data_IF_298021810880
#
_entry.id   IF_298021810880
#
_cell.length_a   1.000
_cell.length_b   1.000
_cell.length_c   1.000
_cell.angle_alpha   90.00
_cell.angle_beta   90.00
_cell.angle_gamma   90.00
#
_symmetry.space_group_name_H-M   'P 1'
#
loop_
_entity.id
_entity.type
_entity.pdbx_description
1 polymer ?
#
# COMPACT_ATOMS: atom_id res chain seq x y z
N UNK A 1 62.92 21.79 24.35
CA UNK A 1 62.09 20.40 23.54
C UNK A 1 62.21 19.58 23.90
N UNK A 2 60.48 18.89 24.33
CA UNK A 2 60.61 17.42 24.67
C UNK A 2 59.10 17.14 23.70
N UNK A 3 59.90 16.76 22.96
CA UNK A 3 59.39 15.44 21.56
C UNK A 3 58.11 14.76 22.40
N UNK A 4 57.11 15.02 21.90
CA UNK A 4 56.32 14.01 22.24
C UNK A 4 56.04 12.79 21.42
N UNK A 5 56.39 11.89 21.60
CA UNK A 5 56.34 10.46 20.99
C UNK A 5 54.88 10.42 20.78
N UNK A 6 54.55 10.41 19.34
CA UNK A 6 53.27 10.41 18.40
C UNK A 6 52.92 8.74 19.08
N UNK A 7 51.81 8.49 20.17
CA UNK A 7 51.36 7.15 20.14
C UNK A 7 51.04 6.50 18.65
N UNK A 8 51.91 5.50 18.39
CA UNK A 8 51.55 5.09 16.79
C UNK A 8 49.73 4.39 16.94
N UNK A 9 49.43 4.80 16.13
CA UNK A 9 47.69 4.43 16.41
C UNK A 9 47.79 2.90 15.88
N UNK A 10 47.16 2.23 16.61
CA UNK A 10 46.91 1.06 16.10
C UNK A 10 46.46 0.65 14.89
N UNK A 11 46.99 -0.18 14.29
CA UNK A 11 46.42 -0.48 13.04
C UNK A 11 46.05 -1.79 12.92
N UNK A 12 44.51 -1.97 13.36
CA UNK A 12 43.28 -2.86 13.12
C UNK A 12 43.82 -4.11 12.54
N UNK A 13 43.57 -3.40 11.20
CA UNK A 13 43.91 -4.51 10.00
C UNK A 13 45.24 -5.39 9.93
N UNK A 14 46.50 -4.66 10.14
CA UNK A 14 47.79 -5.81 10.53
C UNK A 14 47.57 -6.51 11.57
N UNK A 15 46.36 -6.41 13.00
CA UNK A 15 46.54 -7.21 14.10
C UNK A 15 45.19 -8.19 13.70
N UNK A 16 44.62 -8.11 12.74
CA UNK A 16 43.59 -8.95 12.55
C UNK A 16 44.32 -10.45 11.45
N UNK A 17 45.19 -9.65 10.63
CA UNK A 17 45.92 -10.70 9.73
C UNK A 17 46.63 -11.44 10.28
N UNK A 18 47.23 -11.45 11.65
CA UNK A 18 47.62 -12.36 12.46
C UNK A 18 46.86 -13.10 12.98
N UNK A 19 46.12 -12.80 14.16
CA UNK A 19 44.93 -13.83 14.92
C UNK A 19 44.59 -14.97 13.93
N UNK A 20 44.80 -16.56 13.98
CA UNK A 20 44.13 -17.57 14.27
C UNK A 20 42.67 -17.23 13.07
N UNK A 21 42.47 -18.46 12.60
CA UNK A 21 41.27 -18.26 11.76
C UNK A 21 40.49 -18.30 13.04
N UNK A 22 40.16 -19.57 13.94
CA UNK A 22 39.24 -19.46 14.42
C UNK A 22 38.68 -18.06 15.80
N UNK A 23 39.96 -17.50 16.27
CA UNK A 23 39.73 -16.57 17.17
C UNK A 23 39.24 -15.07 16.12
N UNK A 24 39.56 -15.32 15.15
CA UNK A 24 38.58 -14.19 14.22
C UNK A 24 37.42 -14.63 13.69
N UNK A 25 36.69 -15.78 14.07
CA UNK A 25 35.70 -16.14 13.33
C UNK A 25 34.64 -15.97 14.80
N UNK A 26 35.66 -16.45 16.17
CA UNK A 26 34.74 -16.28 17.31
C UNK A 26 34.56 -14.55 18.31
N UNK A 27 35.88 -13.74 17.31
CA UNK A 27 35.44 -12.22 17.40
C UNK A 27 34.14 -11.38 16.93
N UNK A 28 33.83 -12.27 15.38
CA UNK A 28 32.96 -11.69 14.27
C UNK A 28 31.80 -12.39 14.97
N UNK A 29 31.39 -13.84 15.51
CA UNK A 29 30.40 -13.95 15.98
C UNK A 29 30.23 -13.11 17.16
N UNK A 30 30.89 -12.53 18.03
CA UNK A 30 30.64 -11.99 19.59
C UNK A 30 30.33 -10.25 18.52
N UNK A 31 30.80 -9.64 17.32
CA UNK A 31 30.03 -8.67 17.16
C UNK A 31 29.01 -8.89 16.85
N UNK A 32 28.50 -9.77 15.66
CA UNK A 32 27.47 -10.50 15.30
C UNK A 32 25.98 -10.31 16.87
N UNK A 33 26.29 -10.79 17.26
CA UNK A 33 25.28 -11.33 18.59
C UNK A 33 25.13 -10.79 19.28
N UNK A 34 26.10 -9.53 19.71
CA UNK A 34 25.49 -8.42 20.42
C UNK A 34 25.11 -7.25 19.26
N UNK A 35 24.73 -6.80 17.93
CA UNK A 35 24.26 -6.07 17.27
C UNK A 35 24.00 -6.61 16.34
N UNK A 36 22.59 -6.15 16.33
CA UNK A 36 21.30 -6.29 15.20
C UNK A 36 21.59 -6.10 14.17
N UNK A 37 22.40 -4.66 13.83
CA UNK A 37 22.78 -4.23 12.50
C UNK A 37 24.02 -4.55 11.78
N UNK A 38 24.82 -5.03 12.96
CA UNK A 38 25.81 -5.92 12.59
C UNK A 38 25.43 -7.05 11.82
N UNK A 39 24.49 -7.77 12.52
CA UNK A 39 24.04 -9.24 12.08
C UNK A 39 23.44 -9.08 10.99
N UNK A 40 22.45 -8.17 10.55
CA UNK A 40 21.91 -7.68 9.24
C UNK A 40 23.03 -7.24 7.86
N UNK A 41 23.78 -6.79 8.00
CA UNK A 41 24.96 -6.12 7.35
C UNK A 41 25.86 -7.51 7.25
N UNK A 42 26.20 -8.59 8.45
CA UNK A 42 26.82 -10.08 7.85
C UNK A 42 25.87 -10.69 7.13
N UNK A 43 24.82 -11.08 7.46
CA UNK A 43 24.07 -11.66 6.58
C UNK A 43 23.39 -11.18 5.14
N UNK A 44 23.61 -9.79 4.63
CA UNK A 44 23.94 -8.98 3.46
C UNK A 44 24.74 -9.13 2.66
N UNK A 45 26.28 -9.30 3.43
CA UNK A 45 27.69 -9.56 2.95
C UNK A 45 27.54 -11.17 2.52
N UNK A 46 27.03 -12.11 3.11
CA UNK A 46 26.93 -13.65 2.87
C UNK A 46 26.45 -13.81 2.01
N UNK A 47 24.68 -13.16 1.47
CA UNK A 47 23.71 -13.05 0.58
C UNK A 47 24.49 -12.87 -0.71
N UNK A 48 24.72 -11.79 -0.80
CA UNK A 48 25.85 -10.69 -2.03
C UNK A 48 27.39 -11.66 -2.64
N UNK A 49 27.47 -12.59 -1.68
CA UNK A 49 28.84 -13.46 -1.60
C UNK A 49 28.45 -15.12 -2.20
N UNK A 50 27.04 -15.22 -2.43
CA UNK A 50 26.22 -16.53 -2.62
C UNK A 50 26.53 -17.35 -1.69
N UNK A 51 27.04 -16.96 -0.63
CA UNK A 51 27.17 -18.60 0.83
C UNK A 51 26.07 -18.73 1.39
N UNK A 52 24.83 -18.31 1.14
CA UNK A 52 23.88 -18.35 1.48
C UNK A 52 23.28 -19.70 0.94
N UNK A 53 22.22 -20.53 1.07
CA UNK A 53 21.65 -21.67 0.44
C UNK A 53 20.17 -21.11 -0.10
N UNK A 54 19.18 -21.43 0.09
CA UNK A 54 17.72 -21.30 -0.68
C UNK A 54 17.14 -21.48 0.80
N UNK A 55 17.47 -22.34 1.35
CA UNK A 55 16.60 -22.27 2.98
C UNK A 55 16.97 -21.15 3.39
N UNK A 56 18.12 -20.90 3.67
CA UNK A 56 18.75 -20.18 4.39
C UNK A 56 18.34 -18.79 4.05
N UNK A 57 18.23 -18.40 2.30
CA UNK A 57 18.09 -17.38 1.80
C UNK A 57 16.18 -16.67 2.83
N UNK A 58 15.47 -17.49 2.43
CA UNK A 58 14.23 -17.85 2.38
C UNK A 58 13.91 -17.58 4.22
N UNK A 59 14.74 -18.06 4.98
CA UNK A 59 14.80 -17.40 6.49
C UNK A 59 14.87 -16.26 6.57
N UNK A 60 16.04 -15.91 6.03
CA UNK A 60 16.77 -14.38 6.37
C UNK A 60 15.68 -13.72 6.06
N UNK A 61 15.09 -13.36 4.49
CA UNK A 61 13.78 -12.87 4.09
C UNK A 61 12.48 -12.87 5.15
N UNK A 62 12.55 -13.83 5.34
CA UNK A 62 11.04 -14.31 6.69
C UNK A 62 11.46 -13.57 7.50
N UNK A 63 12.36 -12.95 8.29
CA UNK A 63 12.65 -12.66 9.30
C UNK A 63 12.52 -10.84 8.67
N UNK A 64 13.48 -10.98 8.01
CA UNK A 64 13.22 -9.61 7.69
C UNK A 64 12.13 -8.91 7.83
N UNK A 65 11.13 -10.16 7.34
CA UNK A 65 10.04 -9.57 6.90
C UNK A 65 9.16 -9.26 8.22
N UNK A 66 9.39 -9.84 9.03
CA UNK A 66 8.20 -9.87 10.17
C UNK A 66 8.51 -9.07 11.60
N UNK A 67 9.90 -9.25 11.00
CA UNK A 67 10.69 -7.30 11.87
C UNK A 67 10.52 -6.36 11.25
N UNK A 68 9.99 -5.78 10.34
CA UNK A 68 10.10 -4.79 9.98
C UNK A 68 8.57 -4.34 9.56
N UNK A 69 7.82 -5.18 8.91
CA UNK A 69 6.42 -5.20 9.54
C UNK A 69 5.92 -4.91 10.70
N UNK A 70 6.42 -5.88 11.87
CA UNK A 70 5.82 -5.51 13.13
C UNK A 70 6.12 -4.08 13.47
N UNK A 71 7.58 -3.46 13.19
CA UNK A 71 7.50 -2.54 13.56
C UNK A 71 7.02 -1.00 12.82
N UNK A 72 6.49 -1.43 11.55
CA UNK A 72 5.66 -0.64 10.92
C UNK A 72 4.47 -0.71 11.78
N UNK A 73 3.96 -1.46 11.95
CA UNK A 73 2.07 -1.66 12.47
C UNK A 73 2.60 -1.29 14.17
N UNK A 74 2.93 -1.78 14.68
CA UNK A 74 3.76 -1.10 16.06
C UNK A 74 3.77 0.67 16.10
N UNK A 75 4.68 1.30 14.95
CA UNK A 75 5.06 3.00 15.13
C UNK A 75 3.34 3.06 14.40
N UNK A 76 2.58 2.52 13.70
CA UNK A 76 1.23 3.23 13.19
C UNK A 76 0.01 2.92 14.12
N UNK A 77 0.09 1.50 14.99
CA UNK A 77 -1.19 1.80 16.16
C UNK A 77 -0.89 2.76 17.18
N UNK A 78 0.70 3.17 17.35
CA UNK A 78 0.91 4.27 18.61
C UNK A 78 0.23 5.40 17.81
N UNK A 79 0.45 5.78 16.05
CA UNK A 79 -0.23 7.18 15.72
C UNK A 79 -1.40 7.36 15.67
N UNK A 80 -1.93 5.55 15.55
CA UNK A 80 -3.56 5.91 15.84
C UNK A 80 -4.01 5.99 16.85
N UNK A 81 -3.35 5.71 18.24
CA UNK A 81 -3.23 6.09 19.92
C UNK A 81 -3.68 7.60 19.99
N UNK A 82 -2.38 8.31 19.34
CA UNK A 82 -2.48 9.89 19.73
C UNK A 82 -2.66 10.61 18.76
N UNK A 83 -3.13 10.66 16.96
CA UNK A 83 -3.37 11.82 16.40
C UNK A 83 -2.40 12.13 15.12
N UNK A 84 -1.22 10.97 15.58
CA UNK A 84 -0.19 10.80 14.83
C UNK A 84 1.26 10.49 15.77
N UNK A 85 2.75 11.15 15.27
CA UNK A 85 3.78 11.09 15.85
C UNK A 85 4.92 11.48 15.28
N UNK A 86 6.17 11.25 16.30
CA UNK A 86 7.18 11.85 15.79
C UNK A 86 7.32 11.51 13.86
N UNK A 87 8.63 12.75 13.32
CA UNK A 87 8.60 12.14 11.84
C UNK A 87 9.57 11.28 11.74
N UNK A 88 10.29 11.06 12.66
CA UNK A 88 11.72 10.51 12.45
C UNK A 88 10.60 8.70 12.62
N UNK A 89 9.90 8.89 13.18
CA UNK A 89 9.03 6.90 13.41
C UNK A 89 8.31 7.04 12.06
N UNK A 90 7.29 8.32 11.90
CA UNK A 90 7.04 7.81 10.51
C UNK A 90 7.63 7.73 9.48
N UNK A 91 9.18 8.26 8.88
CA UNK A 91 9.97 7.84 8.00
C UNK A 91 9.95 6.30 7.97
N UNK A 92 10.16 6.13 9.69
CA UNK A 92 10.75 4.74 9.73
C UNK A 92 9.36 3.78 9.16
N UNK A 93 8.38 3.33 9.40
CA UNK A 93 7.05 3.24 9.07
C UNK A 93 7.36 3.15 7.62
N UNK A 94 7.31 4.31 6.87
CA UNK A 94 7.67 4.04 5.46
C UNK A 94 8.49 3.03 4.92
N UNK A 95 9.73 3.14 5.52
CA UNK A 95 11.06 2.55 5.20
C UNK A 95 11.06 1.35 5.35
N UNK A 96 10.35 0.83 6.52
CA UNK A 96 10.05 -0.65 6.85
C UNK A 96 9.23 -1.41 5.74
N UNK A 97 8.27 -0.35 5.48
CA UNK A 97 6.96 -1.34 4.32
C UNK A 97 7.49 -1.05 3.35
N UNK A 98 8.31 -0.18 2.76
CA UNK A 98 8.86 -0.33 1.20
C UNK A 98 9.22 -1.61 1.33
N UNK A 99 10.62 -1.61 2.29
CA UNK A 99 11.25 -3.35 2.16
C UNK A 99 10.65 -4.17 2.20
N UNK A 100 9.54 -4.20 2.48
CA UNK A 100 8.42 -5.83 2.98
C UNK A 100 7.97 -5.61 1.56
N UNK A 101 7.65 -4.85 0.99
CA UNK A 101 6.98 -4.65 -0.09
C UNK A 101 7.77 -5.13 -1.19
N UNK A 102 9.21 -4.62 -1.36
CA UNK A 102 10.21 -4.99 -2.38
C UNK A 102 10.50 -6.44 -2.21
N UNK A 103 10.48 -6.84 -0.50
CA UNK A 103 10.67 -8.45 -0.48
C UNK A 103 9.38 -9.49 -1.25
N UNK A 104 8.01 -8.87 -1.45
CA UNK A 104 7.00 -9.59 -1.92
C UNK A 104 6.82 -9.28 -3.42
N UNK A 105 7.21 -8.20 -3.65
CA UNK A 105 7.29 -8.39 -5.43
C UNK A 105 8.28 -8.73 -5.85
N UNK A 106 9.75 -9.20 -5.29
CA UNK A 106 10.18 -9.81 -5.80
C UNK A 106 10.36 -11.38 -6.11
N UNK A 107 9.39 -11.61 -5.10
CA UNK A 107 9.00 -13.74 -4.82
C UNK A 107 9.57 -13.89 -3.77
N UNK A 108 10.35 -13.07 -2.64
CA UNK A 108 11.13 -13.79 -1.29
C UNK A 108 10.32 -14.12 -0.16
N UNK A 109 8.81 -13.84 -0.23
CA UNK A 109 8.39 -13.72 0.69
C UNK A 109 7.13 -14.92 0.21
N UNK A 110 6.62 -16.19 0.89
CA UNK A 110 5.25 -16.77 1.09
C UNK A 110 4.26 -15.87 0.39
N UNK A 111 3.89 -16.50 -0.44
CA UNK A 111 1.96 -16.12 -0.55
C UNK A 111 1.37 -15.39 0.57
N UNK A 112 0.84 -16.96 1.49
CA UNK A 112 0.61 -16.68 2.21
C UNK A 112 0.80 -15.73 3.78
N UNK A 113 2.06 -15.03 3.87
CA UNK A 113 1.93 -13.64 4.38
C UNK A 113 1.10 -12.93 3.90
N UNK A 114 0.34 -12.49 2.64
CA UNK A 114 -0.58 -11.43 1.73
C UNK A 114 -1.66 -11.19 3.09
N UNK A 115 -2.63 -12.22 2.92
CA UNK A 115 -3.23 -12.61 3.47
C UNK A 115 -2.96 -11.95 5.23
N UNK A 116 -2.20 -12.15 6.19
CA UNK A 116 -1.83 -11.43 7.08
C UNK A 116 -1.36 -10.04 7.35
N UNK A 117 -0.59 -9.30 6.55
CA UNK A 117 -0.62 -8.17 6.10
C UNK A 117 -1.40 -7.26 5.63
N UNK A 118 -3.01 -7.77 4.98
CA UNK A 118 -4.18 -7.29 4.75
C UNK A 118 -4.33 -7.30 6.14
N UNK A 119 -4.58 -8.16 6.51
CA UNK A 119 -5.41 -8.54 7.83
C UNK A 119 -4.94 -6.65 9.21
N UNK A 120 -3.51 -6.82 9.42
CA UNK A 120 -2.72 -6.25 10.40
C UNK A 120 -3.56 -4.89 9.55
N UNK A 121 -3.07 -4.25 8.53
CA UNK A 121 -2.94 -3.15 7.90
C UNK A 121 -4.71 -2.81 7.98
N UNK A 122 -5.24 -3.55 7.72
CA UNK A 122 -7.16 -3.15 7.38
C UNK A 122 -7.57 -2.93 8.96
N UNK A 123 -6.67 -3.18 9.77
CA UNK A 123 -6.90 -3.47 11.06
C UNK A 123 -6.72 -1.76 11.53
N UNK A 124 -5.40 -1.34 11.11
CA UNK A 124 -5.15 0.18 11.51
C UNK A 124 -6.14 1.13 10.64
N UNK A 125 -6.04 1.00 9.29
CA UNK A 125 -6.85 1.47 8.47
C UNK A 125 -8.22 1.96 9.12
N UNK A 126 -8.93 1.09 9.70
CA UNK A 126 -10.49 0.64 10.35
C UNK A 126 -10.43 1.43 11.69
N UNK A 127 -9.45 1.55 12.56
CA UNK A 127 -8.97 2.81 13.24
C UNK A 127 -9.12 3.93 13.13
N UNK A 128 -8.34 4.53 11.69
CA UNK A 128 -8.32 5.54 11.29
C UNK A 128 -7.37 6.03 12.50
N UNK A 129 -7.42 7.81 12.22
CA UNK A 129 -6.52 8.51 13.07
C UNK A 129 -5.27 9.02 13.03
N UNK A 130 -4.32 7.68 12.53
CA UNK A 130 -2.53 7.49 12.49
C UNK A 130 -2.15 9.01 11.52
N UNK A 131 -2.81 9.25 10.54
CA UNK A 131 -2.45 9.96 9.21
C UNK A 131 -1.85 9.04 7.97
N UNK A 132 -1.64 7.76 8.50
CA UNK A 132 -0.98 7.06 7.07
C UNK A 132 -2.49 6.17 6.48
N UNK A 133 -3.42 6.46 6.79
CA UNK A 133 -4.72 6.31 5.77
C UNK A 133 -4.64 5.85 4.54
N UNK A 134 -4.01 6.48 3.99
CA UNK A 134 -3.96 6.72 2.21
C UNK A 134 -2.30 5.77 1.89
N UNK A 135 -1.39 5.84 2.78
CA UNK A 135 -0.35 5.19 2.33
C UNK A 135 -0.48 3.75 2.66
N UNK A 136 -1.54 3.17 4.14
CA UNK A 136 -1.86 1.81 4.29
C UNK A 136 -2.50 1.39 2.42
N UNK A 137 -3.73 2.20 2.62
CA UNK A 137 -4.11 1.96 1.05
C UNK A 137 -3.15 1.71 -0.34
N UNK A 138 -2.31 2.61 -0.18
CA UNK A 138 -1.24 1.95 -1.56
C UNK A 138 -0.53 0.92 -1.34
N UNK A 139 -0.13 0.61 0.12
CA UNK A 139 0.52 -0.58 0.28
C UNK A 139 -0.53 -1.85 0.14
N UNK A 140 -1.96 -1.81 0.58
CA UNK A 140 -2.98 -3.20 0.81
C UNK A 140 -2.98 -3.29 -1.31
N UNK A 141 -3.00 -2.23 -2.01
CA UNK A 141 -2.55 -1.98 -3.28
C UNK A 141 -2.03 -3.16 -3.92
N UNK A 142 -0.59 -2.81 -3.74
CA UNK A 142 0.68 -3.41 -3.92
C UNK A 142 0.38 -5.03 -3.07
N UNK A 143 -0.12 -5.36 -1.89
CA UNK A 143 -0.22 -6.40 -1.39
C UNK A 143 -1.42 -7.34 -2.10
N UNK A 144 -2.60 -6.84 -2.48
CA UNK A 144 -3.66 -7.46 -2.85
C UNK A 144 -3.59 -8.08 -4.50
N UNK A 145 -3.54 -9.40 -4.59
CA UNK A 145 -3.37 -9.87 -6.48
C UNK A 145 -3.91 -10.56 -7.09
N UNK A 146 -5.37 -11.45 -5.90
CA UNK A 146 -6.11 -12.24 -6.27
C UNK A 146 -7.30 -11.93 -5.42
N UNK A 147 -8.53 -12.54 -6.43
CA UNK A 147 -9.43 -12.28 -5.96
C UNK A 147 -10.11 -12.34 -4.22
N UNK A 148 -9.46 -13.69 -3.93
CA UNK A 148 -9.42 -13.66 -2.47
C UNK A 148 -8.86 -12.62 -1.32
N UNK A 149 -7.81 -11.80 -1.70
CA UNK A 149 -7.38 -10.80 -0.85
C UNK A 149 -8.19 -9.53 -1.32
N UNK A 150 -8.83 -9.48 -2.19
CA UNK A 150 -9.49 -8.06 -2.70
C UNK A 150 -11.18 -8.42 -2.01
N UNK A 151 -11.61 -9.93 -1.56
CA UNK A 151 -12.83 -10.15 -0.70
C UNK A 151 -12.42 -10.01 0.22
N UNK A 152 -11.38 -9.92 1.47
CA UNK A 152 -10.81 -10.07 2.26
C UNK A 152 -11.04 -8.19 2.72
N UNK A 153 -10.28 -7.39 1.54
CA UNK A 153 -10.40 -6.09 2.00
C UNK A 153 -12.21 -5.99 1.71
N UNK A 154 -12.75 -5.89 1.29
CA UNK A 154 -14.25 -6.34 1.28
C UNK A 154 -14.67 -6.55 2.56
N UNK A 155 -14.76 -7.26 3.12
CA UNK A 155 -14.96 -7.81 4.18
C UNK A 155 -14.74 -6.64 5.73
N UNK A 156 -13.98 -5.86 5.37
CA UNK A 156 -13.16 -5.13 6.12
C UNK A 156 -14.15 -3.96 6.33
N UNK A 157 -13.94 -2.98 4.78
CA UNK A 157 -14.91 -1.99 4.56
C UNK A 157 -15.96 -2.19 4.73
N UNK A 158 -17.23 -3.29 4.52
CA UNK A 158 -18.35 -3.47 5.16
C UNK A 158 -18.55 -3.38 6.16
N UNK A 159 -17.53 -3.43 7.33
CA UNK A 159 -17.65 -3.26 8.96
C UNK A 159 -17.85 -1.19 8.79
N UNK A 160 -17.15 -0.46 7.97
CA UNK A 160 -17.72 0.98 7.87
C UNK A 160 -18.78 1.21 7.46
N UNK A 161 -19.51 2.49 8.40
CA UNK A 161 -20.31 3.52 7.39
C UNK A 161 -19.67 4.49 6.91
N UNK A 162 -18.24 4.17 6.19
CA UNK A 162 -17.68 5.81 6.07
C UNK A 162 -18.40 5.75 4.47
N UNK A 163 -18.80 6.86 3.70
CA UNK A 163 -18.87 7.49 2.52
C UNK A 163 -17.72 6.70 1.47
N UNK A 164 -16.36 7.53 2.32
CA UNK A 164 -15.10 7.05 1.58
C UNK A 164 -14.88 5.13 1.20
N UNK A 165 -15.36 4.89 2.46
CA UNK A 165 -15.23 2.95 2.14
C UNK A 165 -16.12 2.55 1.04
N UNK A 166 -17.54 3.27 1.43
CA UNK A 166 -18.61 2.74 0.21
C UNK A 166 -17.59 3.04 -1.37
N UNK A 167 -17.15 4.00 -1.68
CA UNK A 167 -16.79 4.23 -2.70
C UNK A 167 -15.86 3.30 -2.82
N UNK A 168 -14.40 3.31 -2.39
CA UNK A 168 -13.36 2.61 -2.45
C UNK A 168 -14.28 0.98 -2.29
N UNK A 169 -15.44 0.38 -2.22
CA UNK A 169 -15.94 -0.79 -2.12
C UNK A 169 -16.27 -1.02 -4.31
N UNK A 170 -16.89 0.30 -4.11
CA UNK A 170 -17.57 0.27 -5.68
C UNK A 170 -16.03 -0.06 -6.72
N UNK A 171 -14.76 0.49 -6.23
CA UNK A 171 -13.74 0.71 -7.20
C UNK A 171 -12.84 -0.78 -7.19
N UNK A 172 -13.40 -1.30 -6.00
CA UNK A 172 -13.14 -2.78 -5.70
C UNK A 172 -14.09 -3.57 -6.69
N UNK A 173 -15.28 -3.82 -6.47
CA UNK A 173 -15.80 -4.19 -7.91
C UNK A 173 -15.81 -4.24 -8.85
N UNK A 174 -15.72 -3.12 -9.57
CA UNK A 174 -15.44 -2.65 -10.72
C UNK A 174 -13.98 -2.89 -11.32
N UNK A 175 -13.14 -2.55 -10.74
CA UNK A 175 -11.68 -2.70 -11.07
C UNK A 175 -10.98 -3.96 -10.57
N UNK A 176 -10.84 -4.52 -9.23
CA UNK A 176 -10.13 -5.34 -8.99
C UNK A 176 -11.13 -6.56 -9.26
N UNK A 177 -12.18 -6.73 -8.97
CA UNK A 177 -12.95 -7.93 -9.24
C UNK A 177 -13.32 -8.30 -10.30
N UNK A 178 -14.07 -6.96 -11.35
CA UNK A 178 -14.62 -7.00 -12.20
C UNK A 178 -16.14 -7.54 -12.33
N UNK A 179 -17.13 -7.19 -10.97
CA UNK A 179 -18.06 -7.87 -10.89
C UNK A 179 -19.16 -6.42 -10.91
N UNK A 180 -19.33 -6.82 -12.13
CA UNK A 180 -20.70 -5.75 -13.12
C UNK A 180 -21.59 -5.48 -12.03
N UNK A 181 -22.29 -6.78 -11.92
CA UNK A 181 -23.54 -6.78 -11.49
C UNK A 181 -23.32 -6.19 -9.97
N UNK A 182 -22.65 -6.68 -8.72
CA UNK A 182 -22.57 -6.10 -7.70
C UNK A 182 -21.90 -4.76 -7.65
N UNK A 183 -21.41 -3.88 -8.47
CA UNK A 183 -21.26 -2.87 -9.09
C UNK A 183 -22.21 -1.90 -9.43
N UNK A 184 -23.31 -2.59 -10.23
CA UNK A 184 -24.38 -1.99 -10.68
C UNK A 184 -25.34 -1.33 -9.70
N UNK A 185 -25.45 -2.42 -8.65
CA UNK A 185 -26.44 -2.45 -7.57
C UNK A 185 -25.88 -1.77 -6.47
N UNK A 186 -24.88 -1.56 -6.14
CA UNK A 186 -24.78 -0.80 -4.84
C UNK A 186 -24.29 0.53 -5.96
N UNK A 187 -23.93 0.90 -6.93
CA UNK A 187 -23.84 2.57 -7.39
C UNK A 187 -25.08 3.10 -7.83
N UNK A 188 -26.61 2.44 -7.83
CA UNK A 188 -27.39 3.01 -8.39
C UNK A 188 -28.09 3.27 -6.56
N UNK A 189 -27.61 2.73 -5.77
CA UNK A 189 -28.08 2.87 -4.27
C UNK A 189 -27.25 4.08 -3.67
N UNK A 190 -25.99 4.71 -4.01
CA UNK A 190 -24.81 5.53 -3.83
C UNK A 190 -25.28 7.11 -5.19
N UNK A 191 -26.20 6.95 -5.65
CA UNK A 191 -26.18 8.24 -6.27
C UNK A 191 -26.46 9.92 -5.57
N UNK A 192 -25.54 10.61 -5.51
CA UNK A 192 -25.85 11.50 -4.45
C UNK A 192 -25.19 13.12 -5.01
N UNK A 193 -23.82 12.53 -5.81
CA UNK A 193 -23.39 13.95 -6.45
C UNK A 193 -23.41 14.19 -7.88
N UNK A 194 -23.11 15.03 -8.78
CA UNK A 194 -23.07 15.37 -10.15
C UNK A 194 -21.98 14.12 -10.64
N UNK A 195 -20.97 13.91 -9.81
CA UNK A 195 -19.86 13.04 -10.19
C UNK A 195 -20.38 11.45 -10.23
N UNK A 196 -21.50 11.09 -9.61
CA UNK A 196 -21.22 9.95 -8.82
C UNK A 196 -22.44 9.37 -10.05
N UNK A 197 -23.14 10.28 -10.60
CA UNK A 197 -24.10 10.32 -12.07
C UNK A 197 -23.03 9.99 -13.38
N UNK A 198 -22.26 11.12 -13.01
CA UNK A 198 -21.40 10.86 -14.78
C UNK A 198 -20.25 9.78 -14.13
N UNK A 199 -19.63 9.40 -13.05
CA UNK A 199 -18.76 7.99 -13.10
C UNK A 199 -19.64 6.39 -13.96
N UNK A 200 -21.26 6.64 -13.18
CA UNK A 200 -22.06 5.30 -13.87
C UNK A 200 -22.38 5.71 -15.00
N UNK A 201 -22.65 6.89 -15.65
CA UNK A 201 -22.56 7.22 -17.24
C UNK A 201 -21.82 6.83 -18.18
N UNK A 202 -20.58 7.03 -17.41
CA UNK A 202 -19.29 6.70 -17.92
C UNK A 202 -19.03 4.90 -17.69
N UNK A 203 -19.55 4.49 -16.95
CA UNK A 203 -19.40 3.14 -17.00
C UNK A 203 -20.43 1.88 -18.11
N UNK A 204 -21.51 2.70 -17.75
CA UNK A 204 -22.38 2.45 -19.30
C UNK A 204 -22.41 2.48 -20.07
N UNK A 205 -21.67 3.64 -20.75
CA UNK A 205 -21.06 3.99 -22.21
C UNK A 205 -20.04 3.13 -22.52
N UNK A 206 -19.28 2.71 -21.39
CA UNK A 206 -18.64 1.69 -21.70
C UNK A 206 -18.42 0.35 -21.97
N UNK A 207 -19.61 -0.27 -21.38
CA UNK A 207 -20.55 -1.43 -21.74
C UNK A 207 -21.34 -1.20 -22.93
N UNK A 208 -21.44 -0.11 -23.68
CA UNK A 208 -22.05 0.41 -24.79
C UNK A 208 -23.29 0.50 -24.57
N UNK A 209 -23.94 0.84 -23.23
CA UNK A 209 -25.41 0.84 -22.76
C UNK A 209 -25.59 2.48 -23.03
N UNK A 210 -25.58 2.95 -24.69
CA UNK A 210 -25.33 4.42 -24.61
C UNK A 210 -26.21 5.17 -24.19
N UNK A 211 -27.60 4.84 -24.57
CA UNK A 211 -28.93 4.81 -24.38
C UNK A 211 -29.22 5.43 -22.83
N UNK A 212 -28.83 4.78 -21.68
CA UNK A 212 -29.00 4.74 -20.76
C UNK A 212 -28.31 5.49 -19.67
N UNK A 213 -27.06 5.13 -20.34
CA UNK A 213 -25.73 6.46 -20.16
C UNK A 213 -26.26 7.95 -20.09
N UNK A 214 -26.73 8.24 -21.27
CA UNK A 214 -27.43 9.60 -21.21
C UNK A 214 -28.77 9.78 -20.45
N UNK A 215 -29.42 8.81 -20.22
CA UNK A 215 -30.82 8.79 -19.06
C UNK A 215 -30.02 9.08 -17.88
N UNK A 216 -29.34 8.47 -17.47
CA UNK A 216 -28.61 8.48 -16.28
C UNK A 216 -28.12 9.92 -15.54
N UNK A 217 -27.29 10.71 -17.14
CA UNK A 217 -26.70 11.44 -17.26
C UNK A 217 -27.37 12.50 -16.50
N UNK A 218 -28.61 12.68 -17.35
CA UNK A 218 -29.76 13.57 -17.42
C UNK A 218 -30.41 13.77 -16.19
N UNK A 219 -30.99 12.48 -15.25
CA UNK A 219 -31.15 12.12 -14.11
C UNK A 219 -30.41 12.98 -13.10
N UNK A 220 -29.22 12.89 -13.36
CA UNK A 220 -28.17 13.63 -12.78
C UNK A 220 -27.63 15.10 -12.54
N UNK A 221 -28.30 16.25 -13.60
CA UNK A 221 -28.26 17.55 -13.84
C UNK A 221 -29.56 17.44 -13.46
N UNK A 222 -30.74 16.85 -13.00
CA UNK A 222 -32.01 17.60 -12.27
C UNK A 222 -31.84 16.80 -10.72
N UNK A 223 -31.22 15.75 -10.28
CA UNK A 223 -31.44 15.36 -8.87
C UNK A 223 -29.67 15.38 -8.52
N UNK A 224 -28.99 15.20 -8.85
CA UNK A 224 -27.31 15.38 -8.46
C UNK A 224 -27.44 16.46 -7.70
N UNK A 225 -26.15 16.14 -6.71
CA UNK A 225 -25.78 17.54 -5.23
C UNK A 225 -24.24 18.11 -6.32
N UNK A 226 -23.85 19.24 -6.41
CA UNK A 226 -22.48 19.14 -6.71
C UNK A 226 -22.31 19.15 -8.08
N UNK A 227 -20.91 19.22 -8.83
CA UNK A 227 -20.18 19.04 -9.69
C UNK A 227 -20.99 18.79 -10.87
N UNK A 228 -21.98 19.79 -11.16
CA UNK A 228 -22.33 19.62 -11.89
C UNK A 228 -22.02 20.06 -13.72
N UNK A 229 -21.05 20.80 -13.54
CA UNK A 229 -20.19 21.19 -14.53
C UNK A 229 -19.28 20.15 -15.70
N UNK A 230 -18.74 18.64 -14.72
CA UNK A 230 -18.81 17.99 -16.18
C UNK A 230 -19.74 17.19 -16.20
N UNK A 231 -20.68 17.32 -15.87
CA UNK A 231 -21.83 16.27 -16.09
C UNK A 231 -22.68 17.45 -16.96
N UNK A 232 -22.57 18.22 -17.21
CA UNK A 232 -23.47 18.95 -18.18
C UNK A 232 -22.68 18.98 -19.41
N UNK A 233 -21.18 18.87 -19.06
CA UNK A 233 -20.35 18.81 -20.88
C UNK A 233 -20.50 17.40 -21.15
N UNK A 234 -20.71 16.33 -20.84
CA UNK A 234 -21.19 15.02 -20.82
C UNK A 234 -22.40 15.18 -21.68
N UNK A 235 -23.53 15.27 -21.07
CA UNK A 235 -24.43 15.25 -22.05
C UNK A 235 -25.05 16.28 -22.93
N UNK A 236 -24.42 17.39 -23.09
CA UNK A 236 -24.17 18.51 -24.43
C UNK A 236 -23.37 17.22 -25.15
N UNK A 237 -22.56 17.02 -25.02
CA UNK A 237 -21.33 15.79 -26.34
C UNK A 237 -22.09 14.68 -26.87
N UNK A 238 -22.99 13.75 -25.60
CA UNK A 238 -23.82 13.33 -25.95
C UNK A 238 -25.35 13.38 -26.84
N UNK A 239 -25.18 14.59 -26.94
CA UNK A 239 -26.58 15.69 -27.63
C UNK A 239 -25.95 15.89 -29.12
N UNK A 240 -24.88 16.43 -29.01
CA UNK A 240 -24.36 17.10 -30.09
C UNK A 240 -23.86 16.02 -31.39
N UNK A 241 -23.38 14.38 -30.60
CA UNK A 241 -22.97 13.29 -31.66
C UNK A 241 -24.73 12.97 -31.94
N UNK A 242 -25.94 12.83 -31.63
CA UNK A 242 -27.15 12.41 -31.49
C UNK A 242 -27.79 13.49 -33.01
N UNK A 243 -26.88 14.31 -32.73
CA UNK A 243 -27.82 15.63 -33.46
C UNK A 243 -28.98 16.45 -33.45
N UNK A 244 -28.83 16.32 -32.15
CA UNK A 244 -30.05 16.99 -31.22
C UNK A 244 -29.78 18.09 -30.25
N UNK A 245 -28.74 19.14 -30.98
CA UNK A 245 -28.28 20.34 -30.37
C UNK A 245 -29.34 21.18 -29.43
N UNK A 246 -30.57 21.35 -30.24
CA UNK A 246 -31.63 21.78 -29.25
C UNK A 246 -31.88 21.32 -27.89
N UNK A 247 -31.65 20.27 -28.01
CA UNK A 247 -31.94 19.85 -26.00
C UNK A 247 -30.93 20.28 -25.33
N UNK A 248 -29.86 20.91 -25.85
CA UNK A 248 -28.93 21.81 -24.59
C UNK A 248 -29.45 22.88 -23.94
N UNK A 249 -30.47 23.65 -24.73
CA UNK A 249 -31.60 23.99 -23.92
C UNK A 249 -32.20 24.43 -22.59
N UNK A 250 -32.13 22.80 -22.63
CA UNK A 250 -33.73 22.56 -21.33
C UNK A 250 -32.43 22.38 -20.55
N UNK A 251 -31.63 22.90 -20.20
CA UNK A 251 -30.41 22.74 -19.30
C UNK A 251 -29.88 24.32 -18.76
#
# INVERSE_FOLDING_TARGET
MKNKKGAEEVNIRTILKRIPHDDLLELIMRLIQSNKKAQEKALNFLENKGYLNDEELAQKHYNEYREKFAEAIDIISEFNMYGGGPEDDEDRAYENMEQVLSLLEEGKLPDECREEMIHELMEQYLEGNSGFDDAIWDWIERIACEEAHWRLVLSYLKQSNSKYDQSLMLDIYRHKLGDEETYEQMRIQQLTYGSDYLDYAQFLEQKGEKKKALEIAEKGLREGEGFLGALYEYVFEQYEQMGEKEKRCNY
#
